data_IF_426006885207
#
_entry.id   IF_426006885207
#
_cell.length_a   1.000
_cell.length_b   1.000
_cell.length_c   1.000
_cell.angle_alpha   90.00
_cell.angle_beta   90.00
_cell.angle_gamma   90.00
#
_symmetry.space_group_name_H-M   'P 1'
#
loop_
_entity.id
_entity.type
_entity.pdbx_description
1 polymer ?
#
# COMPACT_ATOMS: atom_id res chain seq x y z
N UNK A 1 66.42 35.68 -17.37
CA UNK A 1 65.37 35.84 -17.75
C UNK A 1 64.84 34.55 -18.74
N UNK A 2 64.21 33.67 -18.50
CA UNK A 2 63.72 32.64 -19.23
C UNK A 2 62.37 33.18 -19.67
N UNK A 3 62.50 33.65 -21.23
CA UNK A 3 60.89 33.85 -22.54
C UNK A 3 60.27 32.52 -21.89
N UNK A 4 59.12 32.62 -21.29
CA UNK A 4 57.65 31.92 -21.44
C UNK A 4 57.77 31.12 -23.19
N UNK A 5 58.29 29.73 -23.44
CA UNK A 5 58.09 29.58 -24.68
C UNK A 5 56.23 29.41 -25.04
N UNK A 6 55.85 30.53 -25.66
CA UNK A 6 54.58 30.14 -25.94
C UNK A 6 54.41 29.01 -27.43
N UNK A 7 53.23 28.23 -27.06
CA UNK A 7 52.92 27.31 -28.11
C UNK A 7 51.79 27.52 -28.52
N UNK A 8 51.55 27.05 -29.73
CA UNK A 8 49.99 26.78 -30.26
C UNK A 8 49.37 25.57 -29.53
N UNK A 9 48.24 25.95 -28.98
CA UNK A 9 47.31 24.95 -28.03
C UNK A 9 46.91 23.93 -29.34
N UNK A 10 47.19 22.29 -29.15
CA UNK A 10 46.48 22.04 -29.94
C UNK A 10 45.80 20.48 -28.78
N UNK A 11 44.13 20.96 -28.75
CA UNK A 11 43.61 19.97 -28.26
C UNK A 11 43.05 18.86 -28.47
N UNK A 12 42.84 17.96 -27.84
CA UNK A 12 42.09 16.90 -27.79
C UNK A 12 40.85 16.59 -26.81
N UNK A 13 39.96 15.82 -27.54
CA UNK A 13 38.73 15.75 -27.33
C UNK A 13 38.38 14.95 -26.50
N UNK A 14 37.29 14.80 -25.28
CA UNK A 14 36.76 13.57 -24.27
C UNK A 14 35.60 14.36 -24.07
N UNK A 15 34.46 13.84 -24.58
CA UNK A 15 32.77 13.91 -24.60
C UNK A 15 32.32 13.20 -23.21
N UNK A 16 32.13 14.27 -22.32
CA UNK A 16 31.03 13.32 -20.97
C UNK A 16 29.78 13.40 -21.09
N UNK A 17 29.25 12.37 -21.85
CA UNK A 17 27.63 12.62 -22.08
C UNK A 17 26.93 13.02 -21.02
N UNK A 18 25.59 13.47 -21.39
CA UNK A 18 24.39 13.62 -20.26
C UNK A 18 23.85 12.07 -19.17
N UNK A 19 23.83 12.74 -17.91
CA UNK A 19 23.05 11.18 -17.52
C UNK A 19 21.55 11.71 -17.26
N UNK A 20 20.91 10.92 -16.44
CA UNK A 20 19.30 11.48 -16.12
C UNK A 20 19.84 12.82 -14.82
N UNK A 21 20.62 12.63 -14.21
CA UNK A 21 21.05 13.76 -13.08
C UNK A 21 22.49 14.21 -13.02
N UNK A 22 23.05 14.12 -13.95
CA UNK A 22 23.78 15.41 -14.13
C UNK A 22 24.05 16.00 -15.94
N UNK A 23 24.60 17.02 -16.23
CA UNK A 23 25.02 17.39 -17.47
C UNK A 23 26.18 17.32 -17.88
N UNK A 24 26.32 17.20 -19.46
CA UNK A 24 27.13 16.39 -20.01
C UNK A 24 27.90 17.77 -20.58
N UNK A 25 29.09 17.10 -21.25
CA UNK A 25 30.60 18.68 -21.50
C UNK A 25 31.58 17.56 -22.00
N UNK A 26 32.01 18.42 -22.57
CA UNK A 26 33.48 18.06 -23.42
C UNK A 26 34.85 19.04 -22.90
N UNK A 27 35.76 17.85 -22.23
CA UNK A 27 36.61 18.14 -21.30
C UNK A 27 38.06 18.46 -23.07
N UNK A 28 37.88 19.67 -23.29
CA UNK A 28 39.55 19.47 -23.86
C UNK A 28 41.08 19.47 -23.17
N UNK A 29 42.08 19.19 -23.84
CA UNK A 29 43.10 19.15 -23.19
C UNK A 29 44.19 19.38 -23.90
N UNK A 30 45.74 19.98 -23.50
CA UNK A 30 46.28 20.53 -24.80
C UNK A 30 47.40 19.47 -24.57
N UNK A 31 48.04 18.91 -25.72
CA UNK A 31 48.42 17.76 -26.07
C UNK A 31 49.82 18.15 -25.62
N UNK A 32 50.46 19.35 -25.74
CA UNK A 32 51.92 19.72 -25.46
C UNK A 32 51.79 20.32 -23.76
N UNK A 33 51.12 20.76 -23.27
CA UNK A 33 51.16 21.62 -21.95
C UNK A 33 50.42 20.98 -21.07
N UNK A 34 49.10 20.12 -21.52
CA UNK A 34 48.04 19.53 -20.40
C UNK A 34 47.17 20.62 -19.94
N UNK A 35 47.52 21.57 -20.54
CA UNK A 35 46.20 22.56 -20.33
C UNK A 35 44.93 22.28 -20.45
N UNK A 36 43.78 22.63 -19.74
CA UNK A 36 42.49 21.97 -19.97
C UNK A 36 40.91 22.47 -19.25
N UNK A 37 40.20 22.86 -20.40
CA UNK A 37 39.06 23.31 -20.21
C UNK A 37 38.03 22.69 -20.43
N UNK A 38 36.57 22.99 -19.87
CA UNK A 38 35.40 22.49 -20.17
C UNK A 38 34.66 23.24 -21.17
N UNK A 39 33.84 22.79 -21.94
CA UNK A 39 32.95 23.52 -22.82
C UNK A 39 31.68 22.53 -23.29
N UNK A 40 30.81 23.00 -24.38
CA UNK A 40 30.27 22.21 -25.00
C UNK A 40 28.86 21.28 -23.97
N UNK A 41 28.77 22.26 -22.40
CA UNK A 41 27.41 22.40 -21.54
C UNK A 41 26.80 21.86 -22.35
N UNK A 42 26.07 20.29 -21.86
CA UNK A 42 24.68 19.94 -22.55
C UNK A 42 24.01 19.70 -20.85
N UNK A 43 22.65 20.19 -21.06
CA UNK A 43 22.21 19.86 -19.66
C UNK A 43 21.46 18.27 -19.19
N UNK A 44 21.23 18.00 -17.80
CA UNK A 44 20.94 16.37 -17.54
C UNK A 44 19.63 16.10 -18.08
N UNK A 45 19.42 14.93 -19.07
CA UNK A 45 18.21 14.21 -19.56
C UNK A 45 17.12 14.23 -18.91
N UNK A 46 17.15 14.49 -17.52
CA UNK A 46 16.24 13.98 -16.63
C UNK A 46 15.62 12.80 -16.42
N UNK A 47 14.71 12.44 -15.69
CA UNK A 47 14.12 10.74 -15.41
C UNK A 47 12.80 11.07 -16.96
N UNK A 48 13.03 9.85 -17.58
CA UNK A 48 11.59 9.25 -18.97
C UNK A 48 11.08 7.95 -17.69
N UNK A 49 10.06 8.42 -16.99
CA UNK A 49 9.51 7.11 -16.80
C UNK A 49 8.13 6.47 -17.09
N UNK A 50 8.53 5.23 -17.32
CA UNK A 50 7.97 3.98 -17.63
C UNK A 50 7.62 2.75 -16.58
N UNK A 51 6.27 2.44 -16.39
CA UNK A 51 5.84 1.55 -15.73
C UNK A 51 6.93 1.58 -14.64
N UNK A 52 6.71 2.41 -14.01
CA UNK A 52 7.49 3.18 -12.76
C UNK A 52 8.72 3.01 -12.50
N UNK A 53 9.28 2.77 -13.54
CA UNK A 53 10.96 3.10 -13.93
C UNK A 53 11.55 3.76 -15.02
N UNK A 54 12.52 4.71 -14.67
CA UNK A 54 13.03 5.19 -15.58
C UNK A 54 14.06 4.27 -16.48
N UNK A 55 13.04 4.93 -17.91
CA UNK A 55 13.74 3.67 -19.13
C UNK A 55 15.46 4.17 -19.30
N UNK A 56 16.15 4.92 -18.71
CA UNK A 56 17.36 5.62 -19.08
C UNK A 56 18.69 4.81 -17.91
N UNK A 57 18.31 5.01 -16.42
CA UNK A 57 18.62 4.87 -15.86
C UNK A 57 18.33 3.79 -14.24
N UNK A 58 16.88 3.46 -14.69
CA UNK A 58 16.46 2.00 -13.89
C UNK A 58 15.61 2.62 -12.80
N UNK A 59 15.93 4.02 -12.50
CA UNK A 59 15.78 4.71 -10.64
C UNK A 59 13.98 4.79 -11.30
N UNK A 60 13.58 4.42 -9.69
CA UNK A 60 12.10 3.87 -9.60
C UNK A 60 11.44 5.54 -9.39
N UNK A 61 9.75 5.62 -10.27
CA UNK A 61 9.06 6.72 -10.15
C UNK A 61 8.62 7.02 -8.79
N UNK A 62 9.17 8.20 -7.58
CA UNK A 62 8.81 7.74 -6.94
C UNK A 62 7.17 8.79 -6.30
N UNK A 63 6.50 9.16 -7.53
CA UNK A 63 5.25 9.26 -8.10
C UNK A 63 4.05 8.05 -8.77
N UNK A 64 4.75 6.75 -9.46
CA UNK A 64 4.37 5.71 -9.64
C UNK A 64 3.25 4.51 -8.66
N UNK A 65 2.21 5.06 -9.21
CA UNK A 65 0.88 3.69 -8.51
C UNK A 65 0.58 3.15 -9.70
N UNK A 66 1.27 1.29 -9.27
CA UNK A 66 0.88 0.71 -9.58
C UNK A 66 -0.86 0.61 -9.59
N UNK A 67 -1.31 0.60 -11.12
CA UNK A 67 -3.06 0.17 -11.11
C UNK A 67 -3.33 -0.88 -11.44
N UNK A 68 -4.05 -1.52 -11.01
CA UNK A 68 -4.36 -2.85 -11.07
C UNK A 68 -5.88 -2.96 -12.38
N UNK A 69 -5.09 -3.94 -13.28
CA UNK A 69 -5.85 -4.09 -14.17
C UNK A 69 -6.60 -5.55 -14.16
N UNK A 70 -7.21 -5.39 -13.38
CA UNK A 70 -8.48 -7.12 -13.05
C UNK A 70 -9.56 -6.72 -13.76
N UNK A 71 -9.96 -7.92 -14.21
CA UNK A 71 -10.18 -8.40 -15.30
C UNK A 71 -12.37 -8.42 -14.84
N UNK A 72 -12.03 -8.26 -13.43
CA UNK A 72 -13.47 -8.74 -12.73
C UNK A 72 -14.01 -7.79 -11.65
N UNK A 73 -12.86 -6.07 -11.97
CA UNK A 73 -13.34 -4.95 -11.32
C UNK A 73 -13.47 -3.68 -12.14
N UNK A 74 -14.68 -4.21 -12.64
CA UNK A 74 -15.04 -2.99 -13.82
C UNK A 74 -15.07 -1.25 -13.36
N UNK A 75 -14.22 -0.38 -14.06
CA UNK A 75 -14.42 0.46 -13.88
C UNK A 75 -15.49 1.22 -13.87
N UNK A 76 -15.80 2.21 -12.60
CA UNK A 76 -17.28 2.54 -12.14
C UNK A 76 -17.93 1.32 -10.98
N UNK A 77 -17.26 0.51 -10.69
CA UNK A 77 -18.16 -0.45 -10.00
C UNK A 77 -17.58 0.30 -8.39
N UNK A 78 -18.84 -0.09 -7.37
CA UNK A 78 -18.56 -0.21 -5.98
C UNK A 78 -17.05 0.39 -5.58
N UNK A 79 -16.07 -0.50 -6.00
CA UNK A 79 -14.77 -0.98 -4.98
C UNK A 79 -14.11 -0.51 -5.92
N UNK A 80 -14.28 -0.44 -6.97
CA UNK A 80 -13.20 0.54 -8.09
C UNK A 80 -11.83 0.99 -7.84
N UNK A 81 -12.11 2.64 -6.72
CA UNK A 81 -11.41 3.36 -6.68
C UNK A 81 -11.01 2.53 -5.14
N UNK A 82 -11.12 1.64 -4.58
CA UNK A 82 -10.60 0.81 -3.30
C UNK A 82 -9.68 -0.31 -3.84
N UNK A 83 -10.42 -0.48 -4.71
CA UNK A 83 -9.59 -1.92 -5.28
C UNK A 83 -7.83 -1.27 -6.02
N UNK A 84 -7.90 -0.32 -6.71
CA UNK A 84 -6.68 0.56 -7.03
C UNK A 84 -6.00 1.12 -5.84
N UNK A 85 -6.45 1.60 -4.79
CA UNK A 85 -6.01 1.85 -3.98
C UNK A 85 -5.40 1.28 -3.31
N UNK A 86 -6.16 0.37 -3.13
CA UNK A 86 -5.04 -1.19 -2.25
C UNK A 86 -4.26 -1.96 -2.66
N UNK A 87 -4.12 -1.73 -4.42
CA UNK A 87 -2.67 -2.04 -5.33
C UNK A 87 -1.70 -1.18 -4.78
N UNK A 88 -1.94 0.27 -5.03
CA UNK A 88 -1.11 1.00 -5.11
C UNK A 88 -0.37 0.95 -3.47
N UNK A 89 -0.84 0.90 -2.68
CA UNK A 89 -0.26 0.77 -1.61
C UNK A 89 -0.34 -0.77 -1.02
N UNK A 90 0.05 -1.15 -2.12
CA UNK A 90 0.79 -2.97 -1.28
C UNK A 90 -0.54 -3.45 -0.71
N UNK A 91 -1.47 -3.60 -0.29
CA UNK A 91 -2.40 -4.28 0.57
C UNK A 91 -3.00 -5.37 -0.06
N UNK A 92 -2.77 -4.98 -1.28
CA UNK A 92 -3.11 -6.60 -2.24
C UNK A 92 -2.90 -6.60 -3.62
N UNK A 93 -1.98 -7.64 -4.33
CA UNK A 93 -1.88 -8.23 -5.48
C UNK A 93 -3.01 -8.97 -5.98
N UNK A 94 -4.34 -9.15 -5.63
CA UNK A 94 -5.52 -9.76 -6.23
C UNK A 94 -5.55 -11.10 -5.64
N UNK A 95 -6.71 -12.02 -6.24
CA UNK A 95 -6.50 -13.42 -5.87
C UNK A 95 -5.60 -14.37 -6.91
N UNK A 96 -5.75 -13.77 -8.34
CA UNK A 96 -4.49 -13.90 -8.99
C UNK A 96 -3.75 -12.46 -9.91
N UNK A 97 -3.46 -12.84 -11.06
CA UNK A 97 -2.33 -11.96 -11.59
C UNK A 97 -3.65 -10.84 -12.10
N UNK A 98 -5.09 -11.28 -12.44
CA UNK A 98 -6.13 -10.78 -13.60
C UNK A 98 -7.49 -10.69 -12.74
N UNK A 99 -7.55 -10.92 -11.77
CA UNK A 99 -8.54 -11.29 -10.74
C UNK A 99 -8.21 -10.74 -9.06
N UNK A 100 -9.15 -9.80 -8.51
CA UNK A 100 -9.12 -9.48 -7.43
C UNK A 100 -10.15 -10.36 -6.79
N UNK A 101 -11.28 -10.92 -7.43
CA UNK A 101 -12.59 -11.68 -6.65
C UNK A 101 -12.81 -10.70 -5.59
N UNK A 102 -13.77 -9.80 -5.86
CA UNK A 102 -14.12 -8.03 -5.01
C UNK A 102 -15.68 -9.05 -4.48
N UNK A 103 -16.50 -9.96 -5.29
CA UNK A 103 -17.67 -10.74 -4.42
C UNK A 103 -17.55 -11.70 -3.49
N UNK A 104 -16.14 -12.27 -3.83
CA UNK A 104 -15.69 -13.22 -2.73
C UNK A 104 -15.64 -12.76 -1.36
N UNK A 105 -16.47 -13.72 -0.70
CA UNK A 105 -16.58 -13.91 0.99
C UNK A 105 -14.57 -13.50 0.99
N UNK A 106 -13.87 -12.42 2.12
CA UNK A 106 -12.81 -12.31 2.88
C UNK A 106 -12.87 -12.92 4.05
N UNK A 107 -11.72 -13.92 4.19
CA UNK A 107 -11.45 -14.74 4.95
C UNK A 107 -10.26 -13.63 6.46
N UNK A 108 -10.89 -14.31 7.66
CA UNK A 108 -10.58 -13.59 8.71
C UNK A 108 -8.79 -13.62 8.54
N UNK A 109 -8.08 -14.58 8.18
CA UNK A 109 -6.82 -14.35 7.82
C UNK A 109 -6.77 -13.09 6.53
N UNK A 110 -7.36 -13.20 5.37
CA UNK A 110 -7.20 -11.92 4.49
C UNK A 110 -7.35 -10.77 4.99
N UNK A 111 -8.23 -10.48 5.60
CA UNK A 111 -9.05 -9.24 6.66
C UNK A 111 -7.59 -8.60 7.39
N UNK A 112 -6.92 -9.50 8.76
CA UNK A 112 -6.04 -9.13 9.25
C UNK A 112 -4.41 -8.52 8.65
N UNK A 113 -4.47 -9.65 7.44
CA UNK A 113 -3.45 -9.65 6.18
C UNK A 113 -3.64 -8.34 5.43
N UNK A 114 -4.46 -7.69 5.58
CA UNK A 114 -5.29 -6.27 4.37
C UNK A 114 -5.07 -5.07 5.37
N UNK A 115 -5.30 -5.64 6.85
CA UNK A 115 -5.11 -4.28 8.05
C UNK A 115 -3.58 -3.93 8.33
N UNK A 116 -3.26 -4.96 8.29
CA UNK A 116 -1.64 -5.11 9.04
C UNK A 116 -0.55 -4.46 7.59
N UNK A 117 -1.02 -4.73 6.06
CA UNK A 117 -0.46 -4.02 5.31
C UNK A 117 -0.58 -2.63 4.99
N UNK A 118 -1.98 -2.72 5.30
CA UNK A 118 -2.22 -0.73 5.39
C UNK A 118 -1.93 0.15 6.92
N UNK A 119 -1.57 -0.99 7.71
CA UNK A 119 -0.55 -0.28 8.87
C UNK A 119 0.72 -0.36 8.57
N UNK A 120 1.05 -0.75 7.34
CA UNK A 120 2.55 -0.61 7.14
C UNK A 120 3.53 -1.86 7.45
N UNK A 121 2.93 -3.04 7.35
CA UNK A 121 3.72 -3.80 8.00
C UNK A 121 4.02 -4.01 8.83
N UNK A 122 3.86 -3.77 10.58
CA UNK A 122 4.68 -3.75 11.50
C UNK A 122 5.37 -4.98 12.20
N UNK A 123 6.12 -5.01 12.49
CA UNK A 123 6.80 -6.33 13.06
C UNK A 123 6.55 -6.38 14.58
N UNK A 124 6.19 -7.12 15.26
CA UNK A 124 6.37 -7.44 16.37
C UNK A 124 6.89 -8.75 17.31
N UNK A 125 7.61 -8.51 18.63
CA UNK A 125 7.74 -9.88 18.83
C UNK A 125 6.66 -10.77 19.08
N UNK A 126 7.17 -11.96 20.04
CA UNK A 126 6.44 -12.95 20.69
C UNK A 126 5.72 -13.96 19.15
N UNK A 127 5.07 -14.96 19.63
CA UNK A 127 4.21 -15.63 18.95
C UNK A 127 2.27 -15.36 18.50
N UNK A 128 2.02 -16.41 17.78
CA UNK A 128 0.53 -16.08 17.27
C UNK A 128 -0.60 -16.55 18.29
N UNK A 129 0.09 -17.72 19.44
CA UNK A 129 -0.47 -18.24 20.20
C UNK A 129 -1.95 -18.85 19.54
N UNK A 130 -2.26 -19.21 18.57
CA UNK A 130 -2.82 -20.25 18.01
C UNK A 130 -2.36 -21.41 16.91
N UNK A 131 -3.14 -22.78 17.45
CA UNK A 131 -2.83 -23.83 16.99
C UNK A 131 -3.19 -23.84 15.43
N UNK A 132 -3.39 -23.08 14.85
CA UNK A 132 -4.20 -23.19 13.48
C UNK A 132 -3.51 -21.76 12.87
N UNK A 133 -2.66 -21.30 12.85
CA UNK A 133 -1.95 -20.53 12.41
C UNK A 133 -0.31 -20.86 12.72
N UNK A 134 0.00 -21.99 11.59
CA UNK A 134 1.10 -22.07 11.53
C UNK A 134 1.82 -20.90 10.62
N UNK A 135 3.72 -21.06 11.65
CA UNK A 135 4.52 -20.26 11.36
C UNK A 135 4.98 -19.96 9.68
N UNK A 136 5.26 -19.32 8.76
CA UNK A 136 5.25 -19.10 7.82
C UNK A 136 3.98 -19.29 6.86
N UNK A 137 2.64 -19.14 7.50
CA UNK A 137 1.23 -18.68 6.67
C UNK A 137 1.58 -17.49 5.98
N UNK A 138 0.54 -17.51 4.94
CA UNK A 138 0.60 -15.69 4.69
C UNK A 138 -0.40 -14.88 5.56
N UNK A 139 -0.18 -15.66 6.56
CA UNK A 139 -0.78 -14.65 7.72
C UNK A 139 -0.23 -14.66 8.56
N UNK A 140 0.75 -15.50 9.00
CA UNK A 140 1.26 -15.52 10.17
C UNK A 140 1.70 -14.17 10.91
N UNK A 141 2.61 -13.35 10.39
CA UNK A 141 3.26 -12.01 10.91
C UNK A 141 1.53 -11.15 11.37
N UNK A 142 0.70 -11.06 10.30
CA UNK A 142 -0.14 -10.08 10.42
C UNK A 142 -1.27 -10.77 11.07
N UNK A 143 -1.37 -11.85 11.60
CA UNK A 143 -2.32 -12.19 12.84
C UNK A 143 -1.34 -12.23 14.40
N UNK A 144 0.09 -11.95 14.41
CA UNK A 144 0.85 -12.16 15.33
C UNK A 144 0.51 -10.54 15.78
N UNK A 145 0.37 -9.64 15.02
CA UNK A 145 0.56 -8.25 15.44
C UNK A 145 -0.60 -7.37 15.42
N UNK A 146 -1.80 -8.86 15.09
CA UNK A 146 -3.18 -8.40 15.72
C UNK A 146 -3.65 -8.92 17.38
N UNK A 147 -2.67 -9.85 17.60
CA UNK A 147 -3.11 -10.29 18.81
C UNK A 147 -2.12 -9.14 19.66
N UNK A 148 -0.97 -8.81 19.44
CA UNK A 148 -0.33 -7.95 20.11
C UNK A 148 -0.86 -6.96 20.37
N UNK A 149 -1.31 -6.42 19.19
CA UNK A 149 -2.29 -4.97 19.31
C UNK A 149 -3.97 -5.13 19.96
N UNK A 150 -4.21 -6.26 20.58
CA UNK A 150 -5.59 -6.25 20.77
C UNK A 150 -6.55 -6.41 20.04
N UNK A 151 -6.18 -6.50 18.53
CA UNK A 151 -7.22 -6.36 17.62
C UNK A 151 -8.02 -7.97 17.29
N UNK A 152 -7.81 -9.19 17.59
CA UNK A 152 -8.54 -10.30 17.81
C UNK A 152 -7.71 -10.91 19.14
N UNK A 153 -8.79 -11.68 19.31
CA UNK A 153 -8.47 -12.97 20.80
C UNK A 153 -8.87 -14.06 20.17
N UNK A 154 -8.50 -14.37 18.65
CA UNK A 154 -9.26 -15.50 18.24
C UNK A 154 -10.60 -15.77 18.23
N UNK A 155 -11.05 -17.26 17.72
CA UNK A 155 -12.60 -17.36 17.21
C UNK A 155 -12.82 -18.56 19.04
N UNK A 156 -11.72 -18.65 19.56
CA UNK A 156 -11.84 -19.27 20.99
C UNK A 156 -9.79 -19.33 21.51
N UNK A 157 -9.72 -20.04 22.40
CA UNK A 157 -8.67 -19.98 23.09
C UNK A 157 -7.47 -20.11 22.65
N UNK A 158 -7.75 -21.38 21.52
CA UNK A 158 -6.98 -22.04 21.14
C UNK A 158 -6.80 -21.24 19.41
N UNK A 159 -7.87 -20.55 18.68
CA UNK A 159 -8.01 -21.21 16.94
C UNK A 159 -7.95 -19.53 16.69
N UNK A 160 -7.85 -18.70 15.46
CA UNK A 160 -7.88 -17.91 15.19
C UNK A 160 -8.77 -18.29 13.89
N UNK A 161 -9.11 -19.64 13.45
CA UNK A 161 -9.76 -19.46 12.03
C UNK A 161 -9.07 -18.67 11.08
N UNK A 162 -8.31 -18.58 10.49
CA UNK A 162 -7.77 -18.27 9.48
C UNK A 162 -8.29 -18.02 8.02
N UNK A 163 -8.81 -19.62 7.88
CA UNK A 163 -9.72 -19.71 6.87
C UNK A 163 -11.50 -19.31 6.81
N UNK A 164 -11.89 -19.06 7.89
CA UNK A 164 -13.26 -18.94 8.19
C UNK A 164 -13.13 -17.76 7.30
N UNK A 165 -14.91 -17.26 6.62
CA UNK A 165 -15.43 -15.82 6.47
C UNK A 165 -15.61 -15.40 7.13
N UNK A 166 -14.85 -13.70 7.35
CA UNK A 166 -15.51 -13.02 8.03
C UNK A 166 -16.87 -12.07 7.98
N UNK A 167 -18.00 -12.00 9.07
CA UNK A 167 -18.69 -11.11 9.12
C UNK A 167 -18.42 -9.74 8.70
N UNK A 168 -19.66 -8.87 8.36
CA UNK A 168 -19.62 -7.06 8.40
C UNK A 168 -19.31 -6.73 9.55
N UNK A 169 -19.90 -7.13 10.83
CA UNK A 169 -19.58 -6.75 12.61
C UNK A 169 -18.42 -7.26 12.44
N UNK A 170 -17.50 -8.22 12.16
CA UNK A 170 -16.37 -8.73 13.10
C UNK A 170 -15.28 -7.77 11.91
N UNK A 171 -15.54 -7.56 10.33
CA UNK A 171 -14.82 -6.75 10.00
C UNK A 171 -14.29 -5.34 10.16
N UNK A 172 -15.31 -4.44 10.86
CA UNK A 172 -15.61 -3.39 11.46
C UNK A 172 -15.06 -3.17 12.61
N UNK A 173 -15.14 -4.69 13.32
CA UNK A 173 -14.96 -4.40 14.86
C UNK A 173 -13.01 -4.56 14.91
N UNK A 174 -12.28 -5.41 13.86
CA UNK A 174 -11.08 -5.16 13.47
C UNK A 174 -10.85 -4.05 13.32
N UNK A 175 -11.22 -3.40 12.78
CA UNK A 175 -10.79 -1.94 12.09
C UNK A 175 -10.91 -1.03 13.17
N UNK A 176 -12.12 -0.97 13.86
CA UNK A 176 -12.61 -0.22 15.25
C UNK A 176 -11.55 -0.55 16.39
N UNK A 177 -10.60 -1.77 16.43
CA UNK A 177 -9.66 -2.15 17.52
C UNK A 177 -8.46 -1.51 16.79
N UNK A 178 -8.47 -1.77 15.50
CA UNK A 178 -6.82 -1.30 15.07
C UNK A 178 -6.76 0.24 15.42
N UNK A 179 -7.48 0.66 15.14
CA UNK A 179 -7.60 2.28 15.52
C UNK A 179 -7.46 2.78 17.26
N UNK A 180 -7.42 1.90 17.89
CA UNK A 180 -7.14 1.58 19.13
C UNK A 180 -8.92 2.35 20.21
N UNK A 181 -9.93 1.93 19.00
CA UNK A 181 -11.20 1.90 20.22
C UNK A 181 -11.85 3.56 20.41
N UNK A 182 -11.51 4.16 19.25
CA UNK A 182 -11.64 5.58 20.01
C UNK A 182 -12.77 5.84 19.95
N UNK A 183 -13.62 6.76 21.29
CA UNK A 183 -15.23 6.79 21.52
C UNK A 183 -15.94 7.88 20.74
N UNK A 184 -16.78 7.67 20.31
CA UNK A 184 -18.19 8.63 19.47
C UNK A 184 -18.91 8.87 20.08
N UNK A 185 -19.80 9.86 19.63
CA UNK A 185 -20.95 9.90 20.29
C UNK A 185 -22.27 9.14 19.19
N UNK A 186 -23.61 9.35 19.69
CA UNK A 186 -24.87 9.44 18.73
C UNK A 186 -24.91 7.63 18.60
N UNK A 187 -25.81 7.26 18.21
CA UNK A 187 -25.86 5.77 17.40
C UNK A 187 -25.64 5.43 16.09
N UNK A 188 -25.68 4.21 15.97
CA UNK A 188 -25.07 3.94 14.69
C UNK A 188 -26.62 4.05 13.42
N UNK A 189 -27.40 4.54 14.09
CA UNK A 189 -28.56 4.35 13.18
C UNK A 189 -29.30 2.81 12.59
N UNK A 190 -28.90 1.96 12.64
CA UNK A 190 -29.16 0.87 11.79
C UNK A 190 -30.13 0.19 12.96
N UNK A 191 -31.10 -0.76 12.47
CA UNK A 191 -32.36 -1.27 13.49
C UNK A 191 -32.34 -3.00 13.95
N UNK A 192 -30.65 -3.12 12.81
CA UNK A 192 -30.68 -4.41 12.84
C UNK A 192 -29.31 -5.10 14.04
N UNK A 193 -28.83 -4.08 14.57
CA UNK A 193 -27.67 -3.98 15.67
C UNK A 193 -28.24 -3.35 16.73
N UNK A 194 -28.52 -4.14 17.78
CA UNK A 194 -28.66 -4.19 19.44
C UNK A 194 -27.45 -3.51 20.10
N UNK A 195 -27.54 -2.36 21.22
CA UNK A 195 -26.66 -2.21 21.82
C UNK A 195 -25.72 -2.66 22.57
N UNK A 196 -26.82 -3.98 22.89
CA UNK A 196 -25.59 -5.22 23.51
C UNK A 196 -25.13 -6.09 22.61
N UNK A 197 -24.81 -5.53 21.04
CA UNK A 197 -24.27 -6.08 20.19
C UNK A 197 -22.50 -6.04 20.62
N UNK A 198 -21.85 -7.14 20.48
CA UNK A 198 -19.83 -7.10 20.10
C UNK A 198 -19.51 -6.10 19.58
N UNK A 199 -20.34 -5.76 18.45
CA UNK A 199 -20.02 -4.77 16.94
C UNK A 199 -20.72 -3.35 16.96
N UNK A 200 -21.39 -3.05 18.25
CA UNK A 200 -22.31 -1.70 18.32
C UNK A 200 -21.44 -0.62 18.27
N UNK A 201 -20.59 -0.53 19.02
CA UNK A 201 -19.68 0.59 19.04
C UNK A 201 -18.43 0.49 17.93
N UNK A 202 -18.09 -0.10 17.30
CA UNK A 202 -17.71 -0.42 15.85
C UNK A 202 -17.90 0.01 15.03
N UNK A 203 -19.51 -0.34 14.88
CA UNK A 203 -20.66 0.29 13.36
C UNK A 203 -21.22 1.35 13.53
N UNK A 204 -21.06 2.05 15.07
CA UNK A 204 -21.15 3.47 15.05
C UNK A 204 -19.75 4.29 15.03
N UNK A 205 -18.70 3.98 15.38
CA UNK A 205 -17.47 4.61 14.96
C UNK A 205 -17.19 4.34 13.45
N UNK A 206 -17.91 3.65 12.63
CA UNK A 206 -17.79 2.99 11.19
C UNK A 206 -18.43 4.43 10.14
N UNK A 207 -19.85 4.21 11.26
CA UNK A 207 -21.02 5.54 10.79
C UNK A 207 -20.18 6.72 10.69
N UNK A 208 -19.85 7.12 11.95
CA UNK A 208 -19.64 8.30 12.15
C UNK A 208 -17.95 9.00 11.37
N UNK A 209 -17.38 8.21 10.91
CA UNK A 209 -16.37 8.29 10.46
C UNK A 209 -16.55 7.55 8.62
N UNK A 210 -17.87 8.15 8.45
CA UNK A 210 -18.44 7.92 6.68
C UNK A 210 -17.59 6.36 6.26
N UNK A 211 -17.18 5.49 7.14
CA UNK A 211 -17.06 4.50 6.60
C UNK A 211 -17.74 3.60 5.75
N UNK A 212 -18.70 3.71 6.33
CA UNK A 212 -19.81 2.35 5.95
C UNK A 212 -21.46 3.78 6.05
N UNK A 213 -22.06 3.02 4.86
CA UNK A 213 -23.59 3.34 5.21
C UNK A 213 -25.14 2.58 5.42
N UNK A 214 -24.24 1.24 5.75
CA UNK A 214 -24.94 -0.06 5.58
C UNK A 214 -25.12 -0.50 4.95
N UNK A 215 -25.75 -1.56 4.84
CA UNK A 215 -26.74 -2.63 3.46
C UNK A 215 -27.70 -1.77 2.29
N UNK A 216 -28.53 -1.17 3.47
CA UNK A 216 -29.21 -0.10 2.76
C UNK A 216 -29.67 0.95 4.13
N UNK A 217 -30.96 1.43 3.98
CA UNK A 217 -30.94 2.79 5.04
C UNK A 217 -31.32 2.66 6.35
N UNK A 218 -31.49 1.27 6.57
CA UNK A 218 -32.00 0.93 8.15
C UNK A 218 -30.96 -0.02 8.71
N UNK A 219 -30.20 -0.64 7.46
CA UNK A 219 -29.47 -2.68 8.32
C UNK A 219 -28.26 -2.20 7.86
N UNK A 220 -27.94 -2.67 8.92
CA UNK A 220 -25.97 -2.73 8.38
C UNK A 220 -25.79 -4.20 8.07
N UNK A 221 -26.73 -5.29 8.62
CA UNK A 221 -26.29 -6.73 8.37
C UNK A 221 -25.00 -6.95 8.91
N UNK A 222 -24.80 -7.01 10.56
CA UNK A 222 -23.47 -7.40 11.07
C UNK A 222 -23.14 -8.56 10.57
N UNK A 223 -24.19 -9.71 10.69
CA UNK A 223 -24.03 -11.05 10.76
C UNK A 223 -23.38 -12.01 9.06
N UNK A 224 -24.02 -10.55 7.96
CA UNK A 224 -23.54 -11.55 6.61
C UNK A 224 -22.21 -11.07 6.51
N UNK A 225 -21.96 -12.08 5.59
CA UNK A 225 -20.37 -12.59 5.14
C UNK A 225 -19.87 -10.97 4.31
N UNK A 226 -18.66 -10.47 4.73
CA UNK A 226 -18.27 -9.30 4.34
C UNK A 226 -17.43 -9.81 2.84
N UNK A 227 -17.50 -9.15 1.68
CA UNK A 227 -17.30 -9.62 0.49
C UNK A 227 -15.29 -8.75 0.00
N UNK A 228 -14.61 -9.48 -0.28
CA UNK A 228 -13.27 -8.71 -0.32
C UNK A 228 -13.41 -7.48 -0.99
N UNK A 229 -14.43 -6.76 -1.66
CA UNK A 229 -14.28 -5.85 -2.11
C UNK A 229 -15.11 -4.87 -1.12
N UNK A 230 -16.10 -5.26 -0.07
CA UNK A 230 -16.31 -4.17 0.58
C UNK A 230 -15.61 -3.85 1.93
N UNK A 231 -14.74 -4.70 1.88
CA UNK A 231 -13.30 -4.68 2.73
C UNK A 231 -12.39 -3.77 2.37
N UNK A 232 -12.03 -3.65 1.18
CA UNK A 232 -10.77 -2.84 0.82
C UNK A 232 -12.05 -1.43 0.63
N UNK A 233 -13.20 -1.44 0.56
CA UNK A 233 -14.18 -0.30 0.36
C UNK A 233 -13.79 0.54 1.89
N UNK A 234 -14.00 -0.78 2.95
CA UNK A 234 -13.90 -0.08 4.46
C UNK A 234 -12.70 0.52 4.41
N UNK A 235 -11.31 -0.19 4.62
CA UNK A 235 -10.20 0.48 4.31
C UNK A 235 -10.25 1.32 3.77
N UNK A 236 -10.66 1.95 2.46
CA UNK A 236 -10.24 3.13 1.59
C UNK A 236 -10.85 4.20 2.47
N UNK A 237 -12.25 3.72 3.15
CA UNK A 237 -12.75 5.32 3.24
C UNK A 237 -12.47 5.50 5.46
N UNK A 238 -11.57 5.07 5.64
CA UNK A 238 -10.90 4.94 6.82
C UNK A 238 -9.48 6.03 6.89
N UNK A 239 -8.80 6.12 5.74
CA UNK A 239 -7.68 6.53 5.41
C UNK A 239 -8.21 8.27 5.79
#
# INVERSE_FOLDING_TARGET
VLTPKTHSHSYTQIVTAPTCTEGGYTTYTCSVCGDSYKSDYKDALGHDYKNGACTRCGQKDPNYKPQADFTDVAAGSYCYDAVQWAVANGITNGTDATHFSPNAGCTRGQVVTFLWRAAGEPTVGGNVGFVDVAPGSYCYEAVKWAVANGITKGTDATHFSPNATCTRGQVVTFMYRAEGEPAVGGSNGFVDVAVSSYCYEAIKWAVANGITKGTDATHFSPNATCTRGQVVTFLYRAQ
#
